data_IF_002178259450
#
_entry.id   IF_002178259450
#
_cell.length_a   1.000
_cell.length_b   1.000
_cell.length_c   1.000
_cell.angle_alpha   90.00
_cell.angle_beta   90.00
_cell.angle_gamma   90.00
#
_symmetry.space_group_name_H-M   'P 1'
#
loop_
_entity.id
_entity.type
_entity.pdbx_description
1 polymer ?
#
# COMPACT_ATOMS: atom_id res chain seq x y z
N UNK A 1 -12.71 -13.70 -17.09
CA UNK A 1 -12.73 -14.20 -16.16
C UNK A 1 -11.61 -13.60 -15.04
N UNK A 2 -12.85 -12.66 -14.09
CA UNK A 2 -12.18 -12.02 -12.70
C UNK A 2 -12.16 -13.41 -11.57
N UNK A 3 -10.72 -13.97 -11.54
CA UNK A 3 -10.55 -14.83 -10.24
C UNK A 3 -10.99 -14.19 -8.91
N UNK A 4 -11.99 -14.34 -8.46
CA UNK A 4 -12.65 -14.02 -7.17
C UNK A 4 -11.87 -14.92 -6.25
N UNK A 5 -10.84 -14.60 -5.77
CA UNK A 5 -10.31 -15.21 -4.88
C UNK A 5 -9.60 -15.32 -3.37
N UNK A 6 -10.61 -15.39 -2.65
CA UNK A 6 -10.44 -13.99 -1.48
C UNK A 6 -9.62 -14.35 -0.23
N UNK A 7 -8.31 -15.46 -0.57
CA UNK A 7 -7.61 -16.33 0.25
C UNK A 7 -6.11 -15.81 -0.77
N UNK A 8 -5.86 -16.05 -2.10
CA UNK A 8 -5.15 -16.49 -2.40
C UNK A 8 -4.40 -14.87 -3.13
N UNK A 9 -5.19 -14.08 -2.70
CA UNK A 9 -4.44 -12.33 -2.64
C UNK A 9 -3.69 -11.59 -1.56
N UNK A 10 -3.32 -12.96 -0.70
CA UNK A 10 -2.18 -13.10 0.34
C UNK A 10 -0.67 -12.66 0.34
N UNK A 11 -0.72 -11.01 -0.29
CA UNK A 11 0.86 -10.38 -0.35
C UNK A 11 1.47 -10.71 0.44
N UNK A 12 2.87 -11.27 0.83
CA UNK A 12 3.67 -11.56 2.22
C UNK A 12 4.80 -10.26 2.15
N UNK A 13 5.16 -10.27 3.39
CA UNK A 13 6.01 -8.59 3.60
C UNK A 13 7.27 -8.47 2.27
N UNK A 14 8.08 -9.13 1.96
CA UNK A 14 8.86 -9.00 1.33
C UNK A 14 8.75 -9.02 -0.37
N UNK A 15 7.23 -9.25 -0.62
CA UNK A 15 6.83 -9.17 -1.84
C UNK A 15 6.18 -7.41 -2.14
N UNK A 16 5.47 -7.48 -0.99
CA UNK A 16 4.92 -5.58 -0.52
C UNK A 16 6.63 -4.92 -1.02
N UNK A 17 7.19 -5.19 -0.32
CA UNK A 17 8.61 -4.33 -0.17
C UNK A 17 8.82 -4.43 -1.83
N UNK A 18 9.07 -5.27 -2.33
CA UNK A 18 9.20 -5.07 -4.14
C UNK A 18 8.38 -4.31 -4.76
N UNK A 19 6.95 -4.71 -4.64
CA UNK A 19 5.88 -3.66 -5.67
C UNK A 19 5.87 -2.66 -5.10
N UNK A 20 6.63 -1.93 -3.97
CA UNK A 20 6.43 -0.42 -3.38
C UNK A 20 8.21 -0.03 -3.60
N UNK A 21 9.12 -0.84 -3.85
CA UNK A 21 10.26 -0.18 -3.88
C UNK A 21 10.91 -0.61 -2.44
N UNK A 22 10.57 -0.67 -1.38
CA UNK A 22 11.24 0.02 -0.18
C UNK A 22 11.03 -1.48 0.20
N UNK A 23 11.88 -1.00 1.85
CA UNK A 23 12.19 -2.13 2.64
C UNK A 23 11.34 -2.56 3.69
N UNK A 24 11.48 -4.00 5.04
CA UNK A 24 10.93 -4.31 5.82
C UNK A 24 11.05 -3.05 6.78
N UNK A 25 11.95 -2.34 7.34
CA UNK A 25 11.67 -1.08 8.06
C UNK A 25 11.07 0.05 7.52
N UNK A 26 10.37 0.47 6.62
CA UNK A 26 10.45 0.69 5.99
C UNK A 26 8.52 0.60 6.37
N UNK A 27 8.05 -0.41 5.66
CA UNK A 27 7.02 -1.04 6.05
C UNK A 27 6.88 -1.08 7.69
N UNK A 28 7.47 -1.21 8.55
CA UNK A 28 7.21 -0.75 9.85
C UNK A 28 6.91 0.52 10.46
N UNK A 29 7.81 1.41 9.93
CA UNK A 29 7.83 3.31 10.11
C UNK A 29 6.22 3.36 9.64
N UNK A 30 5.85 2.77 8.51
CA UNK A 30 4.89 3.22 7.42
C UNK A 30 3.69 2.63 8.65
N UNK A 31 3.30 1.37 9.10
CA UNK A 31 2.66 1.04 10.23
C UNK A 31 1.86 1.67 11.41
N UNK A 32 3.11 2.45 11.93
CA UNK A 32 3.85 3.32 13.15
C UNK A 32 2.55 4.37 12.94
N UNK A 33 2.97 5.00 11.56
CA UNK A 33 2.72 6.64 11.41
C UNK A 33 1.37 6.29 10.64
N UNK A 34 0.71 6.93 11.26
CA UNK A 34 -1.06 6.81 11.27
C UNK A 34 -1.59 8.02 9.75
N UNK A 35 -0.42 9.16 9.30
CA UNK A 35 -0.40 9.93 8.35
C UNK A 35 -0.27 8.83 7.27
N UNK A 36 0.65 8.11 6.80
CA UNK A 36 0.59 6.98 5.54
C UNK A 36 -0.57 6.16 5.81
N UNK A 37 -1.35 6.03 6.50
CA UNK A 37 -3.35 5.53 6.22
C UNK A 37 -2.43 3.93 5.53
N UNK A 38 -1.49 3.53 6.52
CA UNK A 38 -1.04 1.98 5.33
C UNK A 38 -1.56 1.19 5.75
N UNK A 39 -2.35 0.08 4.94
CA UNK A 39 -3.40 -1.08 5.21
C UNK A 39 -2.49 -1.73 6.39
N UNK A 40 -3.15 -2.29 7.36
CA UNK A 40 -3.25 -3.23 7.86
C UNK A 40 -2.98 -4.66 7.72
N UNK A 41 -1.61 -5.00 8.48
CA UNK A 41 -1.15 -6.94 7.91
C UNK A 41 -2.14 -7.46 8.54
N UNK A 42 -2.34 -8.60 8.28
CA UNK A 42 -2.63 -10.03 9.00
C UNK A 42 -1.73 -10.58 8.79
N UNK A 43 -1.89 -11.00 10.37
CA UNK A 43 -0.91 -11.98 10.89
C UNK A 43 -0.85 -13.43 10.89
N UNK A 44 -0.67 -13.83 9.83
CA UNK A 44 -0.55 -15.58 9.69
C UNK A 44 1.19 -16.17 10.17
N UNK A 45 1.08 -16.84 11.27
CA UNK A 45 1.93 -17.88 12.35
C UNK A 45 2.84 -16.06 12.85
N UNK A 46 4.19 -16.34 12.33
CA UNK A 46 5.16 -15.07 12.22
C UNK A 46 5.41 -14.35 11.34
N UNK A 47 4.61 -14.48 10.11
CA UNK A 47 4.80 -13.84 9.07
C UNK A 47 3.15 -12.46 9.05
N UNK A 48 4.09 -11.51 8.02
CA UNK A 48 2.82 -10.48 7.53
C UNK A 48 2.67 -10.41 6.17
N UNK A 49 0.99 -10.36 5.95
CA UNK A 49 0.92 -10.43 4.77
C UNK A 49 -0.63 -9.66 4.39
N UNK A 50 -0.69 -8.79 3.48
CA UNK A 50 -1.79 -7.99 2.76
C UNK A 50 -2.31 -8.38 2.06
N UNK A 51 -3.55 -7.77 1.89
CA UNK A 51 -4.64 -8.13 1.08
C UNK A 51 -3.89 -7.84 -0.29
N UNK A 52 -4.07 -7.24 -1.47
CA UNK A 52 -3.62 -7.14 -2.43
C UNK A 52 -4.91 -5.95 -2.83
N UNK A 53 -6.36 -6.62 -2.44
CA UNK A 53 -7.17 -5.20 -3.03
C UNK A 53 -6.67 -4.31 -1.83
N UNK A 54 -6.25 -4.35 -0.89
CA UNK A 54 -5.99 -3.20 0.67
C UNK A 54 -4.80 -2.22 -0.45
N UNK A 55 -3.78 -2.80 -0.90
CA UNK A 55 -2.49 -2.50 -1.53
C UNK A 55 -2.92 -1.72 -2.52
N UNK A 56 -4.01 -2.37 -3.45
CA UNK A 56 -4.12 -1.55 -4.66
C UNK A 56 -5.40 0.22 -4.35
N UNK A 57 -6.39 0.00 -3.41
CA UNK A 57 -6.88 0.81 -2.96
C UNK A 57 -5.89 1.93 -2.42
N UNK A 58 -4.74 1.51 -1.78
CA UNK A 58 -3.76 2.56 -0.83
C UNK A 58 -2.77 2.87 -2.41
N UNK A 59 -2.50 2.74 -3.20
CA UNK A 59 -1.92 3.10 -4.61
C UNK A 59 -2.55 4.23 -5.39
N UNK A 60 -4.15 3.63 -5.53
CA UNK A 60 -4.85 4.59 -6.30
C UNK A 60 -5.46 5.72 -5.15
N UNK A 61 -5.44 5.79 -3.98
CA UNK A 61 -5.67 7.07 -2.72
C UNK A 61 -4.44 7.76 -2.98
N UNK A 62 -2.72 7.13 -3.21
CA UNK A 62 -1.50 8.33 -3.33
C UNK A 62 -1.82 8.56 -4.64
N UNK A 63 -2.31 8.10 -5.80
CA UNK A 63 -2.40 8.36 -7.10
C UNK A 63 -3.11 9.81 -7.56
N UNK A 64 -4.20 9.71 -6.56
CA UNK A 64 -5.29 11.10 -6.32
C UNK A 64 -5.35 11.80 -5.77
N UNK A 65 -3.87 11.71 -3.84
CA UNK A 65 -2.92 12.89 -3.87
C UNK A 65 -1.89 13.82 -5.29
N UNK A 66 -1.17 12.88 -5.34
CA UNK A 66 -0.17 13.37 -6.43
C UNK A 66 -0.97 13.93 -7.50
N UNK A 67 -1.69 13.40 -7.93
CA UNK A 67 -2.92 14.53 -9.41
C UNK A 67 -3.48 15.97 -8.81
N UNK A 68 -3.23 15.93 -7.03
CA UNK A 68 -3.84 17.54 -6.78
C UNK A 68 -2.69 18.41 -6.35
N UNK A 69 -1.52 18.06 -7.16
CA UNK A 69 -0.84 19.18 -6.63
C UNK A 69 0.13 19.24 -7.54
N UNK A 70 -0.68 20.41 -8.66
CA UNK A 70 -0.37 20.72 -10.19
C UNK A 70 -1.32 21.32 -10.50
N UNK A 71 -2.30 22.16 -10.22
CA UNK A 71 -2.83 23.18 -10.57
C UNK A 71 -3.85 24.11 -9.31
N UNK A 72 -2.65 25.01 -8.75
CA UNK A 72 -2.82 26.32 -8.48
C UNK A 72 -1.50 27.03 -8.66
N UNK A 73 -1.11 28.13 -9.50
CA UNK A 73 0.24 28.99 -10.06
C UNK A 73 0.16 28.50 -11.48
N UNK A 74 -0.55 30.33 -11.52
CA UNK A 74 -0.89 31.24 -12.16
C UNK A 74 -0.11 32.25 -12.08
N UNK A 75 0.17 33.39 -13.02
CA UNK A 75 0.61 34.64 -13.15
C UNK A 75 2.38 34.22 -13.38
N UNK A 76 2.29 34.60 -14.28
CA UNK A 76 3.53 35.90 -15.20
C UNK A 76 3.28 35.80 -16.74
#
# INVERSE_FOLDING_TARGET
>A
MKKENGIQDLVPAAEVCAKFGVVEMTLRRWLNDPRVDFPRPIRINRRRYWRLADLNMFIERRAQRDTNTGKDGGDA
#
